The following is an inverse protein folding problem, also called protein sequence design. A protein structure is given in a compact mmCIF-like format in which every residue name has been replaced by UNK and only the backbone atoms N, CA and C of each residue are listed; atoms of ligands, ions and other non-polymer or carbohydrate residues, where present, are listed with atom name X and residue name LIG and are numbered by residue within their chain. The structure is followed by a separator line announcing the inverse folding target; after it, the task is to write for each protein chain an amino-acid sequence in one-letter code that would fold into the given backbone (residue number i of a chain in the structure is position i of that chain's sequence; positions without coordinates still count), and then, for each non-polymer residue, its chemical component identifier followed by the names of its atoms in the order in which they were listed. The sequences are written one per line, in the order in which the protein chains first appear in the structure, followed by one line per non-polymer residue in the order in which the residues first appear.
data_IF_735789307398
#
_entry.id   IF_735789307398
#
_cell.length_a   1.000
_cell.length_b   1.000
_cell.length_c   1.000
_cell.angle_alpha   90.00
_cell.angle_beta   90.00
_cell.angle_gamma   90.00
#
_symmetry.space_group_name_H-M   'P 1'
#
loop_
_entity.id
_entity.type
_entity.pdbx_description
1 polymer ?
#
# COMPACT_ATOMS: atom_id res chain seq x y z
N UNK A 1 5.39 -13.49 -4.12
CA UNK A 1 5.79 -12.74 -3.18
C UNK A 1 5.85 -10.98 -4.54
N UNK A 2 5.93 -9.86 -3.91
CA UNK A 2 5.88 -9.22 -4.42
C UNK A 2 7.51 -8.82 -5.30
N UNK A 3 7.83 -8.46 -6.54
CA UNK A 3 9.54 -8.24 -6.95
C UNK A 3 9.48 -6.63 -6.39
N UNK A 4 10.82 -6.69 -6.34
CA UNK A 4 11.53 -5.52 -5.62
C UNK A 4 12.85 -5.54 -7.01
N UNK A 5 11.96 -3.75 -7.53
CA UNK A 5 13.23 -3.71 -8.16
C UNK A 5 14.01 -2.95 -8.29
N UNK A 6 15.12 -3.66 -7.62
CA UNK A 6 16.61 -3.14 -6.70
C UNK A 6 17.86 -3.76 -7.10
N UNK A 7 18.99 -3.51 -7.63
CA UNK A 7 20.43 -3.17 -8.23
C UNK A 7 21.10 -4.96 -7.00
N UNK A 8 20.29 -5.08 -5.65
CA UNK A 8 20.35 -6.14 -4.75
C UNK A 8 19.76 -7.02 -4.10
N UNK A 9 17.98 -7.28 -4.64
CA UNK A 9 17.45 -8.11 -4.12
C UNK A 9 15.88 -7.68 -5.12
N UNK A 10 15.70 -9.41 -6.01
CA UNK A 10 14.69 -9.06 -6.88
C UNK A 10 12.99 -9.52 -6.54
N UNK A 11 12.78 -9.59 -5.24
CA UNK A 11 11.90 -10.17 -4.13
C UNK A 11 11.62 -9.39 -2.54
N UNK A 12 10.60 -8.50 -2.38
CA UNK A 12 10.60 -8.40 -0.83
C UNK A 12 9.35 -8.75 -0.45
N UNK A 13 9.73 -8.98 1.18
CA UNK A 13 8.35 -8.87 1.87
C UNK A 13 7.65 -7.21 1.80
N UNK A 14 6.15 -7.61 1.84
CA UNK A 14 5.37 -6.64 2.08
C UNK A 14 4.11 -6.27 3.03
N UNK A 15 3.71 -5.21 3.74
CA UNK A 15 2.62 -5.91 4.08
C UNK A 15 2.20 -7.31 4.94
N UNK A 16 3.75 -7.76 5.89
CA UNK A 16 3.44 -8.31 6.83
C UNK A 16 2.98 -8.35 8.27
N UNK A 17 2.27 -8.90 8.51
CA UNK A 17 1.09 -8.45 9.76
C UNK A 17 1.93 -8.93 11.30
N UNK A 18 2.71 -7.94 11.43
CA UNK A 18 3.39 -7.90 13.00
C UNK A 18 2.70 -7.98 13.91
N UNK A 19 2.85 -8.47 15.08
CA UNK A 19 2.11 -8.61 16.07
C UNK A 19 2.23 -7.45 16.64
N UNK A 20 1.16 -7.48 17.53
CA UNK A 20 1.26 -5.93 18.64
C UNK A 20 2.11 -5.94 19.55
N UNK A 21 2.54 -7.16 19.92
CA UNK A 21 3.22 -6.51 21.27
C UNK A 21 4.64 -6.75 20.71
N UNK A 22 5.28 -7.58 19.33
CA UNK A 22 6.53 -7.44 18.94
C UNK A 22 6.46 -6.01 18.07
N UNK A 23 5.90 -5.05 18.04
CA UNK A 23 5.73 -3.82 17.56
C UNK A 23 5.91 -2.73 18.61
N UNK A 24 4.89 -2.98 19.44
CA UNK A 24 4.95 -1.86 20.87
C UNK A 24 6.10 -2.04 21.41
N UNK A 25 7.05 -3.39 21.81
CA UNK A 25 8.32 -3.60 22.66
C UNK A 25 9.15 -3.15 22.01
N UNK A 26 9.44 -3.13 20.27
CA UNK A 26 10.15 -2.78 19.41
C UNK A 26 10.46 -1.22 19.78
N UNK A 27 9.42 -0.21 19.24
CA UNK A 27 9.00 0.96 19.88
C UNK A 27 9.64 1.65 20.85
N UNK A 28 9.12 0.59 22.06
CA UNK A 28 9.29 1.68 23.71
C UNK A 28 11.12 1.21 23.88
N UNK A 29 11.52 -0.07 23.47
CA UNK A 29 13.11 0.15 23.39
C UNK A 29 13.80 0.95 23.10
N UNK A 30 13.14 1.23 21.76
CA UNK A 30 13.77 2.39 21.07
C UNK A 30 13.65 4.03 21.24
N UNK A 31 12.24 3.70 21.94
CA UNK A 31 11.86 5.59 22.44
C UNK A 31 12.64 6.72 22.55
N UNK A 32 13.95 6.58 23.07
CA UNK A 32 14.63 7.39 23.40
C UNK A 32 15.86 7.47 23.20
N UNK A 33 16.60 6.76 21.96
CA UNK A 33 17.13 6.37 20.95
C UNK A 33 17.45 7.37 19.76
N UNK A 34 18.46 7.72 19.26
CA UNK A 34 18.10 8.96 18.32
C UNK A 34 18.38 8.12 16.91
N UNK A 35 17.83 8.79 15.84
CA UNK A 35 17.27 8.40 14.59
C UNK A 35 17.45 10.12 13.79
N UNK A 36 18.35 9.96 11.97
CA UNK A 36 18.13 11.59 11.54
C UNK A 36 17.05 11.08 10.35
N UNK A 37 16.19 9.89 10.62
CA UNK A 37 15.67 9.40 9.35
C UNK A 37 13.79 8.80 10.04
N UNK A 38 13.12 8.74 8.91
CA UNK A 38 11.87 7.88 9.13
C UNK A 38 11.20 6.82 8.45
N UNK A 39 12.31 6.74 7.35
CA UNK A 39 12.70 5.37 6.34
C UNK A 39 14.21 4.76 6.05
N UNK A 40 14.52 3.83 6.05
CA UNK A 40 15.84 3.06 6.53
C UNK A 40 16.48 2.54 5.12
N UNK A 41 15.44 2.31 4.39
CA UNK A 41 15.72 1.62 3.27
C UNK A 41 16.18 2.35 2.23
N UNK A 42 16.02 3.91 2.19
CA UNK A 42 16.37 4.85 1.19
C UNK A 42 16.85 6.35 1.80
N UNK A 43 17.27 7.07 0.66
CA UNK A 43 18.15 8.52 1.25
C UNK A 43 19.01 8.45 2.21
N UNK A 44 19.72 7.85 2.08
CA UNK A 44 20.69 7.64 2.94
C UNK A 44 22.16 8.17 2.21
N UNK A 45 23.17 8.86 3.29
CA UNK A 45 24.44 9.51 2.35
C UNK A 45 25.15 8.65 2.41
N UNK A 46 25.73 7.97 1.57
CA UNK A 46 26.78 6.62 1.30
C UNK A 46 27.76 7.11 0.80
N UNK A 47 28.35 8.56 1.00
CA UNK A 47 30.15 8.96 0.45
C UNK A 47 31.20 8.23 1.12
N UNK A 48 30.58 7.72 2.20
CA UNK A 48 31.81 6.75 2.96
C UNK A 48 31.60 5.75 2.85
N UNK A 49 31.24 5.29 2.56
CA UNK A 49 30.88 3.47 2.39
C UNK A 49 30.20 3.11 3.15
N UNK A 50 29.47 3.83 4.34
CA UNK A 50 28.71 3.64 5.25
C UNK A 50 27.65 4.25 5.20
N UNK A 51 26.10 4.01 5.74
CA UNK A 51 25.04 4.84 5.66
C UNK A 51 25.09 6.25 7.12
N UNK A 52 25.22 7.55 6.39
CA UNK A 52 25.50 8.24 7.24
C UNK A 52 23.77 9.21 7.00
N UNK A 53 23.72 9.84 7.85
CA UNK A 53 22.24 11.07 8.03
C UNK A 53 22.65 11.60 6.96
N UNK A 54 21.47 12.21 5.90
CA UNK A 54 21.75 13.04 5.23
C UNK A 54 22.04 14.55 5.00
N UNK A 55 22.37 15.34 4.35
CA UNK A 55 22.73 16.72 4.67
C UNK A 55 21.92 17.26 5.45
N UNK A 56 22.11 18.27 6.06
CA UNK A 56 20.62 19.09 6.48
C UNK A 56 19.68 18.02 7.40
N UNK A 57 19.58 16.72 7.79
CA UNK A 57 18.90 15.87 8.74
C UNK A 57 19.80 15.49 9.78
N UNK A 58 19.10 16.64 11.41
CA UNK A 58 19.95 15.86 12.46
C UNK A 58 19.21 15.25 13.35
N UNK A 59 20.36 14.45 13.63
CA UNK A 59 19.33 13.58 15.18
C UNK A 59 18.56 13.97 15.39
N UNK A 60 17.55 13.21 15.73
CA UNK A 60 16.07 13.29 16.75
C UNK A 60 15.74 12.30 17.66
N UNK A 61 15.23 12.64 19.04
CA UNK A 61 14.51 11.02 19.39
C UNK A 61 13.69 10.81 18.90
N UNK A 62 14.25 9.22 18.82
CA UNK A 62 13.41 8.37 17.73
C UNK A 62 11.89 8.45 17.84
N UNK A 63 11.52 8.69 19.31
CA UNK A 63 10.15 9.13 19.65
C UNK A 63 9.43 10.13 18.98
N UNK A 64 10.16 11.08 18.19
CA UNK A 64 9.98 12.40 17.49
C UNK A 64 10.10 11.89 16.06
N UNK A 65 10.47 11.25 15.93
CA UNK A 65 10.23 10.67 14.12
C UNK A 65 9.86 9.17 14.26
N UNK A 66 9.57 8.71 14.99
CA UNK A 66 8.31 7.45 14.99
C UNK A 66 7.08 7.82 16.00
N UNK A 67 6.53 8.56 16.00
CA UNK A 67 5.78 9.35 17.13
C UNK A 67 5.19 7.93 17.83
N UNK A 68 4.77 7.02 17.23
CA UNK A 68 4.21 5.95 17.69
C UNK A 68 5.02 4.02 17.23
N UNK A 69 4.05 3.07 17.92
CA UNK A 69 4.74 1.68 17.32
C UNK A 69 4.38 1.54 15.84
N UNK A 70 3.28 1.38 15.34
CA UNK A 70 2.49 2.43 14.01
C UNK A 70 3.61 2.73 13.13
N UNK A 71 3.69 3.57 13.38
CA UNK A 71 4.38 4.71 12.63
C UNK A 71 6.19 3.89 12.28
N UNK A 72 6.55 3.52 13.45
CA UNK A 72 8.50 2.48 13.17
C UNK A 72 8.09 1.35 12.50
N UNK A 73 6.96 0.25 12.49
CA UNK A 73 6.81 -0.94 11.93
C UNK A 73 6.44 -0.54 10.77
N UNK A 74 5.68 0.48 10.08
CA UNK A 74 4.84 0.69 8.77
C UNK A 74 6.61 1.00 7.96
N UNK A 75 6.90 2.43 8.63
CA UNK A 75 7.57 3.40 7.88
C UNK A 75 9.38 3.16 7.75
N UNK A 76 9.76 2.51 8.76
CA UNK A 76 11.34 2.07 9.06
C UNK A 76 11.78 1.35 7.93
N UNK A 77 10.92 0.55 7.22
CA UNK A 77 11.06 -0.69 5.98
C UNK A 77 10.64 -0.36 5.08
N UNK A 78 9.80 0.76 4.77
CA UNK A 78 9.17 1.14 3.91
C UNK A 78 7.38 0.22 3.62
N UNK A 79 7.15 -0.20 4.28
CA UNK A 79 5.72 -0.89 4.25
C UNK A 79 6.05 -2.60 4.08
N UNK A 80 7.37 -2.96 4.62
CA UNK A 80 7.70 -4.47 4.73
C UNK A 80 6.65 -5.04 5.91
N UNK A 81 6.94 -4.33 6.83
CA UNK A 81 5.68 -4.82 7.91
C UNK A 81 4.65 -3.62 8.31
N UNK A 82 2.85 -4.58 8.66
CA UNK A 82 2.09 -3.67 8.56
C UNK A 82 1.92 -3.68 10.25
N UNK A 83 1.33 -3.14 10.90
CA UNK A 83 0.91 -3.22 12.55
C UNK A 83 -0.57 -3.84 12.61
N UNK A 84 -0.49 -5.13 13.05
CA UNK A 84 -1.51 -6.08 13.48
C UNK A 84 -2.07 -5.85 14.92
N UNK A 85 -3.63 -5.59 15.38
CA UNK A 85 -3.77 -5.62 16.14
C UNK A 85 -3.82 -7.05 16.94
N UNK A 86 -3.60 -8.46 16.17
CA UNK A 86 -3.90 -9.25 16.87
C UNK A 86 -2.19 -9.42 18.00
N UNK A 87 -2.79 -10.49 19.00
CA UNK A 87 -1.59 -10.53 19.81
C UNK A 87 -0.82 -12.00 19.69
N UNK A 88 0.85 -11.91 20.22
CA UNK A 88 0.99 -13.08 19.84
C UNK A 88 0.83 -14.27 20.26
N UNK A 89 0.95 -15.41 19.38
CA UNK A 89 0.00 -17.03 19.63
C UNK A 89 -1.45 -16.96 19.06
N UNK A 90 -1.62 -15.73 18.35
CA UNK A 90 -3.50 -15.90 17.83
C UNK A 90 -3.29 -17.18 16.26
N UNK A 91 -1.85 -16.90 16.01
CA UNK A 91 -1.71 -17.39 14.98
C UNK A 91 -2.29 -16.73 14.01
N UNK A 92 -2.33 -15.31 13.60
CA UNK A 92 -3.06 -14.44 12.73
C UNK A 92 -2.01 -13.48 12.66
N UNK A 93 -0.71 -13.11 13.34
CA UNK A 93 0.23 -12.52 13.30
C UNK A 93 1.28 -12.85 13.40
N UNK A 94 2.80 -12.24 12.79
CA UNK A 94 3.80 -12.60 12.39
C UNK A 94 4.96 -12.23 13.81
N UNK A 95 5.44 -13.30 14.13
CA UNK A 95 6.17 -12.91 15.63
C UNK A 95 7.76 -12.96 15.44
N UNK A 96 8.45 -12.23 15.84
CA UNK A 96 9.78 -11.86 15.18
C UNK A 96 10.24 -12.40 16.18
N UNK A 97 10.12 -12.04 17.88
CA UNK A 97 10.36 -12.86 19.08
C UNK A 97 9.90 -14.01 19.24
N UNK A 98 10.72 -14.88 19.54
CA UNK A 98 9.79 -16.44 19.80
C UNK A 98 10.91 -17.46 20.20
N UNK A 99 10.68 -18.28 21.28
CA UNK A 99 11.40 -19.28 21.64
C UNK A 99 11.19 -20.37 20.82
N UNK A 100 12.67 -21.04 20.01
CA UNK A 100 12.89 -21.95 19.30
C UNK A 100 12.54 -23.50 19.83
N UNK A 101 12.64 -23.14 21.25
CA UNK A 101 12.38 -24.85 21.73
C UNK A 101 10.88 -24.83 21.59
N UNK A 102 9.86 -24.30 21.63
CA UNK A 102 8.22 -24.28 21.54
C UNK A 102 7.97 -24.41 20.62
N UNK A 103 8.92 -24.12 18.99
CA UNK A 103 8.81 -24.01 17.71
C UNK A 103 8.21 -22.93 17.10
N UNK A 104 8.27 -23.29 15.99
CA UNK A 104 8.07 -21.56 15.10
C UNK A 104 6.62 -21.61 15.00
N UNK A 105 6.12 -20.41 15.44
CA UNK A 105 4.86 -19.79 15.45
C UNK A 105 3.99 -19.56 14.20
N UNK A 106 4.87 -18.92 13.95
CA UNK A 106 5.10 -18.02 12.29
C UNK A 106 4.54 -19.37 11.12
N UNK A 107 4.95 -20.65 11.13
CA UNK A 107 4.51 -21.92 10.28
C UNK A 107 2.69 -21.38 10.33
N UNK A 108 2.35 -21.67 11.05
CA UNK A 108 0.56 -21.95 11.50
C UNK A 108 0.11 -20.28 10.53
N UNK A 109 0.80 -18.99 10.87
CA UNK A 109 0.28 -17.94 10.35
C UNK A 109 0.79 -17.68 8.65
N UNK A 110 1.91 -18.00 8.42
CA UNK A 110 1.93 -18.50 6.76
C UNK A 110 0.91 -19.35 5.98
N UNK A 111 0.48 -20.24 6.91
CA UNK A 111 -0.36 -21.28 6.59
C UNK A 111 -1.70 -21.17 6.14
N UNK A 112 -1.90 -19.77 7.28
CA UNK A 112 -3.24 -19.38 7.87
C UNK A 112 -3.90 -18.01 5.92
N UNK A 113 -2.72 -17.18 6.01
CA UNK A 113 -2.66 -16.38 5.02
C UNK A 113 -2.54 -16.67 3.90
N UNK A 114 -1.74 -17.93 3.27
CA UNK A 114 -1.53 -18.37 1.83
C UNK A 114 -3.44 -19.28 1.82
N UNK A 115 -3.63 -19.87 2.65
CA UNK A 115 -4.83 -20.25 2.79
C UNK A 115 -6.39 -19.19 2.25
N UNK A 116 -5.77 -18.29 2.92
CA UNK A 116 -6.84 -17.34 2.96
C UNK A 116 -6.46 -16.37 1.29
N UNK A 117 -5.91 -16.06 0.99
CA UNK A 117 -5.49 -16.02 -0.40
C UNK A 117 -5.89 -16.39 -1.25
N UNK A 118 -5.43 -18.21 -1.38
CA UNK A 118 -6.76 -18.76 -2.33
C UNK A 118 -7.82 -19.34 -2.49
N UNK A 119 -8.59 -18.86 -1.31
CA UNK A 119 -10.06 -18.70 -0.58
C UNK A 119 -10.48 -17.64 -1.13
N UNK A 120 -9.92 -16.54 -1.20
CA UNK A 120 -10.55 -15.29 -1.65
C UNK A 120 -11.50 -15.09 -3.30
N UNK A 121 -11.67 -14.48 -3.79
CA UNK A 121 -12.47 -14.75 -5.06
C UNK A 121 -11.28 -13.93 -5.58
N UNK A 122 -10.73 -14.37 -6.99
CA UNK A 122 -10.35 -13.49 -7.43
C UNK A 122 -11.27 -11.91 -8.00
N UNK A 123 -10.81 -10.82 -7.73
CA UNK A 123 -11.17 -9.57 -8.56
C UNK A 123 -11.61 -9.54 -9.95
N UNK A 124 -13.09 -9.18 -10.10
CA UNK A 124 -13.83 -10.04 -11.01
C UNK A 124 -13.21 -9.25 -12.59
N UNK A 125 -12.78 -9.68 -13.06
CA UNK A 125 -11.80 -9.43 -14.35
C UNK A 125 -13.36 -9.03 -15.15
N UNK A 126 -13.38 -7.52 -15.46
CA UNK A 126 -14.91 -7.29 -16.16
C UNK A 126 -14.83 -7.95 -16.92
N UNK A 127 -16.20 -8.79 -17.32
CA UNK A 127 -16.37 -9.19 -18.44
C UNK A 127 -16.81 -8.21 -19.24
N UNK A 128 -15.68 -7.79 -19.86
CA UNK A 128 -16.66 -7.01 -21.50
C UNK A 128 -17.93 -8.23 -21.80
N UNK A 129 -19.13 -7.89 -21.60
CA UNK A 129 -19.79 -8.42 -22.45
C UNK A 129 -20.02 -7.60 -23.71
N UNK A 130 -19.06 -8.27 -24.70
CA UNK A 130 -19.88 -7.98 -26.19
C UNK A 130 -21.02 -7.88 -26.43
N UNK A 131 -21.44 -7.05 -26.30
CA UNK A 131 -23.06 -6.51 -26.41
C UNK A 131 -23.10 -6.87 -28.07
N UNK A 132 -23.35 -7.90 -28.61
CA UNK A 132 -23.53 -8.28 -30.20
C UNK A 132 -24.97 -7.26 -30.61
N UNK A 133 -24.62 -6.37 -31.72
CA UNK A 133 -25.39 -5.28 -32.14
C UNK A 133 -26.43 -6.18 -32.44
N UNK A 134 -27.81 -6.84 -32.15
CA UNK A 134 -28.59 -7.36 -32.60
C UNK A 134 -29.31 -6.89 -33.51
N UNK A 135 -29.45 -6.98 -35.08
CA UNK A 135 -29.52 -6.22 -36.07
C UNK A 135 -30.98 -6.05 -36.32
N UNK A 136 -31.91 -6.45 -35.53
CA UNK A 136 -33.09 -6.26 -35.69
C UNK A 136 -34.03 -5.05 -35.28
N UNK A 137 -33.19 -4.11 -34.67
CA UNK A 137 -33.73 -3.35 -34.11
C UNK A 137 -34.30 -1.40 -34.86
N UNK A 138 -33.39 -2.03 -36.67
CA UNK A 138 -33.17 -1.06 -37.22
C UNK A 138 -34.92 -0.31 -38.06
N UNK A 139 -36.07 -1.31 -37.84
CA UNK A 139 -37.17 -0.82 -38.73
C UNK A 139 -38.14 -0.44 -38.00
N UNK A 140 -38.11 0.47 -37.04
CA UNK A 140 -39.11 1.16 -36.48
C UNK A 140 -38.79 2.68 -36.08
N UNK A 141 -38.39 3.87 -37.22
CA UNK A 141 -38.88 5.35 -36.84
C UNK A 141 -39.83 5.72 -38.15
N UNK A 142 -41.20 6.41 -37.51
CA UNK A 142 -41.84 6.89 -38.00
C UNK A 142 -41.41 8.53 -37.85
N UNK A 143 -41.47 9.24 -38.94
CA UNK A 143 -41.25 11.26 -38.79
C UNK A 143 -42.15 11.44 -38.10
N UNK A 144 -41.00 11.77 -37.31
CA UNK A 144 -42.25 13.28 -36.64
C UNK A 144 -41.81 14.06 -37.12
N UNK A 145 -42.99 15.29 -37.44
CA UNK A 145 -42.84 16.66 -38.30
C UNK A 145 -41.88 17.56 -36.94
N UNK A 146 -41.70 18.48 -37.60
CA UNK A 146 -40.62 19.49 -36.97
C UNK A 146 -41.75 20.66 -36.93
N UNK A 147 -42.25 20.75 -35.60
CA UNK A 147 -42.53 22.25 -35.41
C UNK A 147 -41.62 23.26 -34.76
N UNK A 148 -41.06 24.31 -34.94
CA UNK A 148 -40.13 25.24 -34.55
C UNK A 148 -41.22 26.28 -33.98
N UNK A 149 -40.28 26.90 -32.16
CA UNK A 149 -40.88 28.35 -32.56
C UNK A 149 -39.74 29.48 -33.19
N UNK A 150 -40.01 30.16 -33.91
CA UNK A 150 -39.61 30.85 -34.17
C UNK A 150 -38.77 31.93 -32.99
N UNK A 151 -37.87 32.89 -33.01
CA UNK A 151 -36.92 34.31 -33.24
C UNK A 151 -36.59 34.76 -31.95
N UNK A 152 -35.39 35.00 -31.53
CA UNK A 152 -34.99 36.32 -32.50
C UNK A 152 -33.36 36.49 -32.29
N UNK A 153 -32.89 37.05 -33.32
CA UNK A 153 -31.54 37.56 -32.79
C UNK A 153 -30.22 36.93 -32.36
N UNK A 154 -28.87 37.11 -32.79
CA UNK A 154 -28.18 37.95 -33.54
C UNK A 154 -27.12 38.32 -32.85
N UNK A 155 -25.96 38.24 -33.45
CA UNK A 155 -24.57 37.92 -33.02
C UNK A 155 -23.91 38.98 -32.96
N UNK A 156 -22.79 39.10 -32.31
CA UNK A 156 -21.25 40.09 -32.28
C UNK A 156 -20.39 39.17 -31.10
N UNK A 157 -19.04 38.14 -31.65
CA UNK A 157 -18.51 38.48 -32.90
C UNK A 157 -17.19 39.20 -32.52
N UNK A 158 -15.71 38.64 -32.51
CA UNK A 158 -14.43 38.85 -31.98
C UNK A 158 -13.92 38.45 -30.62
N UNK A 159 -12.59 38.06 -30.41
CA UNK A 159 -12.06 37.57 -31.11
C UNK A 159 -10.91 37.80 -30.26
N UNK A 160 -9.88 36.59 -30.28
CA UNK A 160 -8.05 36.61 -29.91
C UNK A 160 -7.65 37.89 -29.21
N UNK A 161 -7.02 37.46 -28.02
CA UNK A 161 -5.91 37.27 -27.69
C UNK A 161 -4.96 36.11 -26.70
#
# INVERSE_FOLDING_TARGET
VPQADSSWRRERILGVPLCREDCEQWWQDCRDALTCKENWHKGWNWATGTNRCPWGSPCRPFSQVFPGPKELCERIWSGSFSYSPERRGSGRCIQLWFDPARGNPNAAVARYYAWKKRSSPAPERDRAVAALPCPALLLLLPLAPVLLPRGAGGPRGWGSL
#
